data_IF_527427332422
#
_entry.id   IF_527427332422
#
_cell.length_a   1.000
_cell.length_b   1.000
_cell.length_c   1.000
_cell.angle_alpha   90.00
_cell.angle_beta   90.00
_cell.angle_gamma   90.00
#
_symmetry.space_group_name_H-M   'P 1'
#
loop_
_entity.id
_entity.type
_entity.pdbx_description
1 polymer ?
#
# COMPACT_ATOMS: atom_id res chain seq x y z
N UNK A 1 -21.30 3.19 -32.11
CA UNK A 1 -20.49 2.90 -30.15
C UNK A 1 -19.53 4.20 -30.29
N UNK A 2 -19.37 5.22 -30.07
CA UNK A 2 -18.93 6.44 -30.54
C UNK A 2 -17.47 6.86 -29.07
N UNK A 3 -16.82 5.76 -29.33
CA UNK A 3 -15.79 5.80 -28.14
C UNK A 3 -15.18 7.01 -28.09
N UNK A 4 -15.34 8.05 -27.28
CA UNK A 4 -15.09 8.98 -26.78
C UNK A 4 -13.58 8.89 -26.18
N UNK A 5 -12.46 9.45 -26.62
CA UNK A 5 -10.84 9.06 -26.06
C UNK A 5 -10.45 10.24 -25.27
N UNK A 6 -11.05 9.80 -23.53
CA UNK A 6 -10.42 10.45 -22.60
C UNK A 6 -9.35 11.26 -22.78
N UNK A 7 -8.30 12.13 -22.62
CA UNK A 7 -7.49 12.89 -22.49
C UNK A 7 -6.29 12.02 -21.46
N UNK A 8 -5.09 11.91 -21.32
CA UNK A 8 -4.65 11.34 -20.24
C UNK A 8 -4.35 11.89 -19.47
N UNK A 9 -4.46 12.05 -17.87
CA UNK A 9 -4.37 13.31 -17.08
C UNK A 9 -2.83 13.17 -16.64
N UNK A 10 -2.40 14.38 -16.09
CA UNK A 10 -1.02 13.97 -15.61
C UNK A 10 -1.07 13.36 -14.15
N UNK A 11 -1.93 13.37 -13.54
CA UNK A 11 -1.93 12.09 -12.44
C UNK A 11 -1.56 10.53 -12.71
N UNK A 12 -2.19 10.52 -13.69
CA UNK A 12 -1.77 9.22 -14.53
C UNK A 12 -0.14 8.95 -15.16
N UNK A 13 0.29 10.23 -15.19
CA UNK A 13 1.69 10.01 -15.53
C UNK A 13 2.47 10.18 -14.31
N UNK A 14 2.49 10.83 -13.73
CA UNK A 14 2.95 10.77 -12.46
C UNK A 14 3.03 9.29 -11.79
N UNK A 15 1.79 8.84 -11.52
CA UNK A 15 1.59 7.22 -11.16
C UNK A 15 2.51 6.32 -11.82
N UNK A 16 2.19 6.46 -12.90
CA UNK A 16 2.98 5.72 -14.08
C UNK A 16 5.26 6.19 -13.92
N UNK A 17 5.18 7.08 -13.57
CA UNK A 17 7.02 7.27 -13.50
C UNK A 17 7.15 6.91 -11.94
N UNK A 18 5.95 7.01 -11.03
CA UNK A 18 6.14 6.50 -9.26
C UNK A 18 6.44 5.02 -9.73
N UNK A 19 5.47 4.22 -10.27
CA UNK A 19 5.69 3.09 -10.46
C UNK A 19 7.22 2.41 -11.14
N UNK A 20 7.77 3.05 -11.85
CA UNK A 20 8.43 2.95 -12.82
C UNK A 20 10.15 3.44 -11.79
N UNK A 21 9.77 4.17 -11.15
CA UNK A 21 10.78 4.65 -10.02
C UNK A 21 10.99 3.65 -8.93
N UNK A 22 10.04 3.32 -8.63
CA UNK A 22 9.79 2.11 -7.28
C UNK A 22 10.64 0.92 -7.47
N UNK A 23 9.93 0.12 -8.83
CA UNK A 23 10.59 -1.00 -9.40
C UNK A 23 11.38 -0.54 -9.94
N UNK A 24 12.27 0.16 -10.25
CA UNK A 24 13.51 0.48 -10.20
C UNK A 24 14.84 0.53 -8.61
N UNK A 25 13.91 1.19 -7.63
CA UNK A 25 14.70 1.27 -6.48
C UNK A 25 14.43 -0.46 -6.18
N UNK A 26 13.54 -1.13 -6.26
CA UNK A 26 13.49 -2.36 -5.92
C UNK A 26 14.31 -3.69 -5.95
N UNK A 27 14.87 -3.49 -7.61
CA UNK A 27 15.50 -4.15 -7.94
C UNK A 27 17.09 -3.64 -7.80
N UNK A 28 17.66 -2.22 -7.41
CA UNK A 28 18.67 -1.91 -7.19
C UNK A 28 18.70 -2.46 -5.22
N UNK A 29 17.98 -2.40 -4.52
CA UNK A 29 17.70 -2.24 -3.38
C UNK A 29 17.48 -4.58 -3.45
N UNK A 30 17.41 -5.38 -4.37
CA UNK A 30 17.45 -6.66 -4.55
C UNK A 30 15.98 -7.13 -3.39
N UNK A 31 15.16 -5.92 -3.45
CA UNK A 31 13.90 -6.41 -2.84
C UNK A 31 12.93 -7.82 -3.50
N UNK A 32 12.57 -8.88 -2.21
CA UNK A 32 11.94 -9.96 -2.61
C UNK A 32 10.69 -9.60 -3.77
N UNK A 33 10.05 -8.90 -3.29
CA UNK A 33 8.92 -8.58 -3.68
C UNK A 33 8.56 -7.09 -4.67
N UNK A 34 8.93 -7.03 -5.77
CA UNK A 34 8.94 -5.66 -6.39
C UNK A 34 7.09 -5.21 -6.77
N UNK A 35 6.67 -6.12 -6.78
CA UNK A 35 4.60 -5.90 -6.86
C UNK A 35 4.48 -5.19 -5.76
N UNK A 36 4.88 -5.11 -4.08
CA UNK A 36 3.97 -4.34 -3.20
C UNK A 36 4.51 -2.96 -3.19
N UNK A 37 5.94 -2.89 -3.37
CA UNK A 37 6.18 -1.40 -3.51
C UNK A 37 5.74 -0.85 -4.88
N UNK A 38 5.15 -1.29 -5.91
CA UNK A 38 4.22 -1.01 -6.55
C UNK A 38 3.38 -0.08 -6.70
N UNK A 39 2.37 -1.85 -6.04
CA UNK A 39 0.90 -1.40 -5.62
C UNK A 39 0.98 -0.20 -4.50
N UNK A 40 1.98 0.08 -3.40
CA UNK A 40 2.27 0.66 -2.25
C UNK A 40 2.09 2.64 -3.41
N UNK A 41 2.87 2.03 -4.69
CA UNK A 41 3.10 3.76 -4.85
C UNK A 41 1.75 4.26 -5.88
N UNK A 42 1.01 3.50 -6.53
CA UNK A 42 -0.30 3.75 -7.34
C UNK A 42 -1.41 3.93 -6.44
N UNK A 43 -1.38 3.23 -5.09
CA UNK A 43 -2.76 3.71 -3.93
C UNK A 43 -2.57 5.14 -3.44
N UNK A 44 -0.90 5.48 -3.19
CA UNK A 44 -0.21 6.56 -2.21
C UNK A 44 -0.77 7.55 -3.04
N UNK A 45 -0.61 7.62 -4.99
CA UNK A 45 -0.38 8.40 -5.67
C UNK A 45 -1.97 8.96 -5.44
N UNK A 46 -1.97 10.59 -5.66
CA UNK A 46 -3.13 10.72 -5.48
C UNK A 46 -3.44 12.70 -6.06
N UNK A 47 -4.54 13.38 -6.04
CA UNK A 47 -4.40 14.05 -7.00
C UNK A 47 -4.05 15.66 -6.17
N UNK A 48 -3.44 15.49 -4.93
CA UNK A 48 -2.95 16.47 -4.39
C UNK A 48 -1.53 15.72 -3.58
N UNK A 49 -0.49 16.13 -3.12
CA UNK A 49 0.96 15.91 -2.25
C UNK A 49 0.63 15.77 -0.75
N UNK A 50 -1.06 16.41 -0.27
CA UNK A 50 -1.27 15.80 0.92
C UNK A 50 -2.52 14.94 1.04
N UNK A 51 -3.43 15.02 -0.10
CA UNK A 51 -3.85 13.28 -0.03
C UNK A 51 -2.96 12.21 -0.13
N UNK A 52 -2.00 12.85 -1.08
CA UNK A 52 -0.99 10.96 -1.28
C UNK A 52 -0.10 10.89 -0.31
N UNK A 53 -0.11 12.23 0.71
CA UNK A 53 0.68 11.65 1.95
C UNK A 53 -0.47 11.14 3.14
N UNK A 54 -1.76 11.85 3.01
CA UNK A 54 -3.23 10.92 4.05
C UNK A 54 -2.93 9.69 3.22
N UNK A 55 -3.20 8.96 1.79
CA UNK A 55 -3.44 7.66 1.67
C UNK A 55 -1.84 6.99 1.74
N UNK A 56 -1.08 7.97 1.99
CA UNK A 56 0.55 6.52 2.20
C UNK A 56 0.16 6.61 3.79
N UNK A 57 -0.21 7.52 4.65
CA UNK A 57 -0.11 6.97 6.15
C UNK A 57 -1.20 6.04 6.27
N UNK A 58 -2.59 5.99 5.69
CA UNK A 58 -3.86 4.84 6.16
C UNK A 58 -3.00 3.92 5.37
N UNK A 59 -2.16 3.02 4.43
CA UNK A 59 -1.94 2.51 3.76
C UNK A 59 -0.56 1.91 4.81
N UNK A 60 -0.10 2.81 5.64
CA UNK A 60 1.02 2.35 6.56
C UNK A 60 0.42 1.77 7.46
N UNK A 61 -0.53 2.31 8.02
CA UNK A 61 -1.53 2.15 9.07
C UNK A 61 -1.77 0.29 9.47
N UNK A 62 -2.77 -0.05 7.89
CA UNK A 62 -3.67 -0.80 7.47
C UNK A 62 -2.27 -2.20 6.85
N UNK A 63 -1.15 -1.95 6.75
CA UNK A 63 -0.43 -2.70 6.12
C UNK A 63 0.63 -2.82 7.86
N UNK A 64 0.80 -2.22 8.65
CA UNK A 64 1.18 -2.21 10.51
C UNK A 64 0.38 -3.29 10.66
N UNK A 65 -1.11 -3.18 10.80
CA UNK A 65 -2.05 -3.32 12.05
C UNK A 65 -1.81 -5.28 11.10
N UNK A 66 -1.90 -5.67 9.67
CA UNK A 66 -2.11 -6.84 8.65
C UNK A 66 -1.29 -7.29 9.47
N UNK A 67 0.27 -6.62 9.00
CA UNK A 67 1.43 -7.86 9.49
C UNK A 67 1.60 -8.46 10.47
N UNK A 68 1.18 -7.62 11.33
CA UNK A 68 1.32 -7.76 13.26
C UNK A 68 -0.07 -8.87 12.88
N UNK A 69 -0.89 -9.23 13.22
CA UNK A 69 -1.95 -9.88 12.97
C UNK A 69 -1.25 -11.41 12.02
N UNK A 70 -1.06 -10.94 10.66
CA UNK A 70 -0.51 -11.61 9.98
C UNK A 70 0.81 -12.62 10.27
N UNK A 71 1.51 -11.88 10.82
CA UNK A 71 2.68 -12.16 11.34
C UNK A 71 2.07 -13.61 12.79
N UNK A 72 1.36 -13.05 13.67
CA UNK A 72 1.18 -13.60 14.89
C UNK A 72 0.23 -15.15 14.55
N UNK A 73 -0.51 -15.00 13.48
CA UNK A 73 -1.73 -16.15 13.25
C UNK A 73 -0.88 -17.13 12.01
N UNK A 74 -0.13 -16.66 11.08
CA UNK A 74 1.22 -17.32 10.42
C UNK A 74 2.04 -18.00 11.26
N UNK A 75 1.70 -18.07 12.13
CA UNK A 75 3.18 -18.33 13.17
C UNK A 75 2.67 -19.63 13.62
N UNK A 76 1.41 -19.67 13.73
CA UNK A 76 0.42 -21.49 14.23
C UNK A 76 0.23 -21.95 13.45
N UNK A 77 -0.43 -21.53 12.40
CA UNK A 77 -1.06 -22.46 11.61
C UNK A 77 -1.17 -21.68 9.97
N UNK A 78 0.05 -21.22 8.96
CA UNK A 78 0.04 -21.00 8.08
C UNK A 78 -1.25 -21.30 6.67
N UNK A 79 -2.00 -20.62 6.26
CA UNK A 79 -2.89 -21.20 5.45
C UNK A 79 -4.46 -21.61 5.76
N UNK A 80 -4.45 -21.59 7.38
CA UNK A 80 -5.44 -22.21 8.10
C UNK A 80 -6.79 -21.78 8.03
N UNK A 81 -7.91 -22.14 7.83
CA UNK A 81 -9.10 -21.40 6.85
C UNK A 81 -9.69 -20.76 8.05
N UNK A 82 -9.77 -21.63 9.34
CA UNK A 82 -10.73 -21.09 10.25
C UNK A 82 -9.59 -19.50 10.76
N UNK A 83 -8.02 -19.55 10.80
CA UNK A 83 -7.28 -18.69 11.37
C UNK A 83 -7.66 -17.63 10.55
N UNK A 84 -7.60 -18.06 9.27
CA UNK A 84 -8.20 -16.65 8.49
C UNK A 84 -9.36 -15.86 9.03
N UNK A 85 -10.17 -16.82 8.70
CA UNK A 85 -11.91 -15.94 9.37
C UNK A 85 -11.15 -15.37 10.39
N UNK A 86 -10.97 -16.06 11.76
CA UNK A 86 -10.90 -15.29 12.81
C UNK A 86 -9.95 -14.03 12.04
N UNK A 87 -8.96 -14.02 12.04
CA UNK A 87 -8.00 -13.19 11.53
C UNK A 87 -8.44 -11.86 11.30
N UNK A 88 -9.15 -12.28 10.22
CA UNK A 88 -10.60 -10.97 9.44
C UNK A 88 -10.89 -10.27 10.37
N UNK A 89 -11.65 -11.00 11.25
CA UNK A 89 -12.65 -9.78 12.39
C UNK A 89 -11.55 -9.62 13.10
N UNK A 90 -10.46 -9.74 13.93
CA UNK A 90 -9.57 -9.19 14.58
C UNK A 90 -8.67 -7.96 13.93
N UNK A 91 -8.68 -8.23 12.84
CA UNK A 91 -7.94 -7.00 11.83
C UNK A 91 -9.22 -6.17 11.80
N UNK A 92 -10.36 -6.23 11.82
CA UNK A 92 -11.28 -5.22 11.36
C UNK A 92 -11.49 -4.88 12.68
N UNK A 93 -11.90 -5.31 13.94
CA UNK A 93 -12.02 -4.61 15.14
C UNK A 93 -10.72 -4.04 15.32
N UNK A 94 -9.82 -4.18 15.36
CA UNK A 94 -8.41 -3.59 15.60
C UNK A 94 -8.29 -2.12 14.72
N UNK A 95 -8.22 -1.93 13.48
CA UNK A 95 -8.66 -1.05 12.71
C UNK A 95 -10.13 -0.16 13.35
N UNK A 96 -10.93 -0.64 14.02
CA UNK A 96 -11.91 0.18 14.66
C UNK A 96 -11.73 0.67 16.09
N UNK A 97 -10.56 0.14 16.64
CA UNK A 97 -10.58 0.63 17.93
C UNK A 97 -9.60 1.60 17.70
N UNK A 98 -9.02 1.45 17.00
CA UNK A 98 -7.91 2.93 16.17
C UNK A 98 -9.19 4.11 15.58
N UNK A 99 -10.10 3.83 14.81
CA UNK A 99 -10.70 4.81 14.22
C UNK A 99 -9.89 4.62 13.29
N UNK A 100 -9.37 3.81 12.43
CA UNK A 100 -8.64 3.38 10.93
C UNK A 100 -9.57 3.39 10.01
N UNK A 101 -10.70 3.11 9.59
CA UNK A 101 -11.64 2.53 8.83
C UNK A 101 -11.27 2.63 7.62
N UNK A 102 -10.34 3.59 7.03
CA UNK A 102 -10.16 4.18 5.85
C UNK A 102 -8.74 2.87 5.17
N UNK A 103 -7.98 2.15 6.67
CA UNK A 103 -7.24 1.57 6.49
C UNK A 103 -7.53 -0.03 6.28
N UNK A 104 -8.57 -0.50 6.79
CA UNK A 104 -9.55 -1.75 6.95
C UNK A 104 -9.21 -2.74 6.06
N UNK A 105 -9.33 -2.34 4.90
CA UNK A 105 -8.86 -3.26 4.08
C UNK A 105 -8.17 -3.61 3.30
N UNK A 106 -7.03 -2.24 3.47
CA UNK A 106 -5.53 -2.73 2.79
C UNK A 106 -4.88 -3.50 4.13
N UNK A 107 -5.51 -3.33 5.42
CA UNK A 107 -5.13 -4.38 6.68
C UNK A 107 -4.92 -5.50 6.34
N UNK A 108 -6.69 -6.23 5.64
CA UNK A 108 -7.03 -7.42 5.77
C UNK A 108 -6.21 -7.99 4.42
N UNK A 109 -6.44 -7.07 3.08
CA UNK A 109 -5.22 -7.74 1.66
C UNK A 109 -4.22 -7.93 2.63
N UNK A 110 -3.27 -7.12 3.23
CA UNK A 110 -2.06 -7.65 3.79
C UNK A 110 -2.40 -8.78 4.94
N UNK A 111 -2.93 -8.88 5.86
CA UNK A 111 -2.97 -10.19 6.56
C UNK A 111 -3.00 -10.98 5.40
N UNK A 112 -4.19 -11.27 4.28
CA UNK A 112 -4.28 -12.38 3.81
C UNK A 112 -3.51 -12.78 3.05
N UNK A 113 -2.61 -11.72 2.83
CA UNK A 113 -1.11 -11.90 1.77
C UNK A 113 -0.24 -12.31 2.48
N UNK A 114 -0.34 -12.67 3.98
CA UNK A 114 0.56 -13.22 4.83
C UNK A 114 0.26 -14.34 5.00
N UNK A 115 -0.71 -14.52 5.11
CA UNK A 115 -1.42 -16.30 5.59
C UNK A 115 -1.41 -16.78 4.41
N UNK A 116 -1.41 -16.44 3.18
CA UNK A 116 -1.67 -17.19 2.20
C UNK A 116 -0.31 -17.50 1.33
N UNK A 117 0.43 -16.67 1.40
CA UNK A 117 1.67 -16.42 0.22
C UNK A 117 2.98 -16.33 0.88
N UNK A 118 3.43 -17.03 2.28
CA UNK A 118 4.29 -17.26 3.08
C UNK A 118 5.67 -17.99 1.98
N UNK A 119 5.08 -18.73 0.94
CA UNK A 119 6.12 -19.80 -0.07
C UNK A 119 7.44 -20.08 0.64
N UNK A 120 7.68 -20.47 1.95
CA UNK A 120 8.64 -20.96 2.44
C UNK A 120 9.27 -19.99 2.66
N UNK A 121 8.98 -18.59 2.85
CA UNK A 121 9.42 -17.58 3.62
C UNK A 121 9.07 -17.82 4.76
N UNK A 122 10.00 -16.94 6.18
CA UNK A 122 9.49 -17.38 7.46
C UNK A 122 8.57 -15.98 7.72
N UNK A 123 7.48 -16.11 8.83
CA UNK A 123 6.34 -14.98 8.73
C UNK A 123 6.64 -13.68 8.95
N UNK A 124 7.93 -13.75 10.37
CA UNK A 124 8.53 -12.44 10.51
C UNK A 124 9.03 -11.64 9.41
N UNK A 125 10.35 -11.93 8.30
CA UNK A 125 10.95 -11.73 7.15
C UNK A 125 9.52 -10.83 6.21
N UNK A 126 8.83 -11.81 5.93
CA UNK A 126 7.39 -11.00 4.93
C UNK A 126 7.12 -10.37 5.46
N UNK A 127 6.47 -10.21 6.63
CA UNK A 127 5.89 -9.13 6.98
C UNK A 127 6.58 -7.76 7.45
N UNK A 128 7.74 -7.95 7.48
CA UNK A 128 8.74 -6.70 7.41
C UNK A 128 9.09 -6.14 6.27
N UNK A 129 9.23 -7.22 5.69
CA UNK A 129 9.22 -6.57 4.03
C UNK A 129 7.81 -6.06 3.72
N UNK A 130 7.14 -6.66 3.98
CA UNK A 130 5.66 -5.83 3.69
C UNK A 130 5.88 -4.06 3.95
N UNK A 131 6.17 -4.40 5.18
CA UNK A 131 6.35 -2.96 5.90
C UNK A 131 7.39 -1.89 4.79
N UNK A 132 8.28 -2.57 4.60
CA UNK A 132 9.48 -1.45 3.95
C UNK A 132 8.95 -1.44 2.34
N UNK A 133 8.07 -2.65 1.99
CA UNK A 133 7.57 -2.34 0.15
C UNK A 133 6.97 -1.64 0.49
N UNK A 134 5.86 -1.34 1.41
CA UNK A 134 4.50 -0.23 1.57
C UNK A 134 5.53 1.17 1.62
N UNK A 135 6.29 1.13 2.82
CA UNK A 135 7.05 2.41 3.42
C UNK A 135 7.88 3.49 2.03
N UNK A 136 8.54 2.60 0.98
CA UNK A 136 9.32 2.58 0.13
C UNK A 136 8.35 3.61 -0.79
N UNK A 137 7.66 2.80 -1.38
CA UNK A 137 6.87 2.80 -2.26
C UNK A 137 5.63 4.55 -1.94
N UNK A 138 5.14 4.62 -0.86
CA UNK A 138 4.88 5.66 -0.44
C UNK A 138 5.83 6.98 -0.40
N UNK A 139 6.95 6.85 0.21
CA UNK A 139 7.96 7.94 -0.23
C UNK A 139 8.22 8.34 -1.86
N UNK A 140 7.96 7.37 -2.63
CA UNK A 140 8.39 7.27 -3.73
C UNK A 140 6.73 8.33 -4.73
N UNK A 141 6.06 7.76 -4.51
CA UNK A 141 4.58 8.20 -5.05
C UNK A 141 4.95 9.53 -4.30
N UNK A 142 4.87 10.13 -3.12
CA UNK A 142 4.91 11.25 -2.23
C UNK A 142 5.59 12.26 -3.15
N UNK A 143 6.73 11.95 -2.87
CA UNK A 143 8.22 12.29 -3.99
C UNK A 143 7.96 12.63 -5.04
N UNK A 144 7.55 11.90 -5.99
CA UNK A 144 7.05 12.01 -7.40
C UNK A 144 5.89 13.07 -7.94
N UNK A 145 4.92 13.22 -6.37
CA UNK A 145 3.70 13.85 -6.70
C UNK A 145 4.01 15.35 -6.09
N UNK A 146 5.06 15.61 -5.56
CA UNK A 146 5.76 16.74 -4.92
C UNK A 146 6.44 17.69 -5.70
N UNK A 147 7.51 16.85 -6.80
CA UNK A 147 8.44 17.45 -7.59
C UNK A 147 7.87 17.49 -9.06
N UNK A 148 7.00 16.49 -9.75
CA UNK A 148 6.32 16.32 -10.91
C UNK A 148 5.17 17.41 -11.29
N UNK A 149 4.98 18.52 -11.68
CA UNK A 149 4.10 19.66 -11.84
C UNK A 149 3.48 19.53 -10.29
N UNK A 150 3.69 20.04 -9.50
CA UNK A 150 2.99 19.97 -8.32
C UNK A 150 1.23 20.58 -8.61
N UNK A 151 0.61 20.10 -8.03
CA UNK A 151 -0.93 20.60 -8.39
C UNK A 151 -0.95 21.97 -7.52
N UNK A 152 -1.08 23.01 -8.47
CA UNK A 152 -1.19 24.62 -8.42
C UNK A 152 -2.30 24.27 -6.91
N UNK A 153 -2.06 24.55 -5.66
CA UNK A 153 -3.26 24.71 -5.10
C UNK A 153 -4.41 26.07 -5.94
N UNK A 154 -5.31 25.94 -6.26
CA UNK A 154 -5.96 26.97 -6.70
C UNK A 154 -6.62 27.69 -5.22
N UNK A 155 -5.81 28.21 -4.70
CA UNK A 155 -6.40 29.40 -4.19
C UNK A 155 -7.39 30.08 -4.92
N UNK A 156 -8.37 30.39 -5.29
CA UNK A 156 -9.14 31.23 -6.42
C UNK A 156 -8.78 32.60 -5.43
N UNK A 157 -8.16 33.47 -6.11
CA UNK A 157 -8.01 34.84 -6.08
C UNK A 157 -9.22 35.12 -6.07
N UNK A 158 -10.07 35.50 -5.36
CA UNK A 158 -11.09 36.55 -5.08
C UNK A 158 -11.98 36.55 -3.37
#
# INVERSE_FOLDING_TARGET
MNIRIKKIGMRNIKTAIAVVISVIISKLLKMEYPFYIAIASIISMQSSVEASFKAGRNRMLGTLIGAIVGFFLSSINPGNIILIGLGIIAVIYLCSIFNWEQSTSIACVVFCAIMMNLKGSSPFLYSVNRLLDTFIGIIVAVGVNYFISPPKDIKDVD
#
